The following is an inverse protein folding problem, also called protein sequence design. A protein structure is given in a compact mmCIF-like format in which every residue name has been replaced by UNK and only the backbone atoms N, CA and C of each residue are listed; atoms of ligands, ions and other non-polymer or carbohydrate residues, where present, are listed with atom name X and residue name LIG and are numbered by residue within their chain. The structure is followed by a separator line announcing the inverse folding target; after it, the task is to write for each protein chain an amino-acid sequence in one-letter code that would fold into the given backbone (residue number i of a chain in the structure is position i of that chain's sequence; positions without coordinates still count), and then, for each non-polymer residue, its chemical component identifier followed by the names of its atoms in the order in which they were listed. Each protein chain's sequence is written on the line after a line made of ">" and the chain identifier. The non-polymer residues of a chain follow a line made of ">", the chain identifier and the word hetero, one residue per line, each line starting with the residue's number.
data_IF_220930083119
#
_entry.id   IF_220930083119
#
_cell.length_a   1.000
_cell.length_b   1.000
_cell.length_c   1.000
_cell.angle_alpha   90.00
_cell.angle_beta   90.00
_cell.angle_gamma   90.00
#
_symmetry.space_group_name_H-M   'P 1'
#
loop_
_entity.id
_entity.type
_entity.pdbx_description
1 polymer ?
#
# COMPACT_ATOMS: atom_id res chain seq x y z
N UNK A 1 -27.85 8.15 18.06
CA UNK A 1 -27.07 6.28 17.13
C UNK A 1 -25.98 6.89 16.22
N UNK A 2 -25.85 7.97 15.77
CA UNK A 2 -24.88 8.55 15.06
C UNK A 2 -23.29 8.03 15.28
N UNK A 3 -22.81 8.46 16.95
CA UNK A 3 -22.07 8.75 17.46
C UNK A 3 -20.93 7.48 17.60
N UNK A 4 -22.01 6.16 18.12
CA UNK A 4 -21.60 4.63 18.25
C UNK A 4 -21.06 4.48 16.83
N UNK A 5 -21.60 4.39 16.12
CA UNK A 5 -21.03 3.97 14.66
C UNK A 5 -19.96 4.52 14.08
N UNK A 6 -20.08 5.58 14.52
CA UNK A 6 -18.20 6.41 13.96
C UNK A 6 -17.14 5.88 15.24
N UNK A 7 -17.53 5.91 16.12
CA UNK A 7 -16.51 4.91 17.49
C UNK A 7 -15.82 3.85 16.90
N UNK A 8 -17.43 3.11 16.67
CA UNK A 8 -17.08 1.42 15.84
C UNK A 8 -16.06 1.54 14.74
N UNK A 9 -16.81 2.46 13.73
CA UNK A 9 -15.55 2.42 12.86
C UNK A 9 -13.77 2.68 13.10
N UNK A 10 -13.80 3.70 13.98
CA UNK A 10 -12.55 4.31 13.99
C UNK A 10 -11.74 2.64 15.02
N UNK A 11 -12.33 2.44 16.27
CA UNK A 11 -11.91 1.03 16.67
C UNK A 11 -11.27 0.22 15.65
N UNK A 12 -12.27 -0.32 14.86
CA UNK A 12 -12.40 -1.62 13.76
C UNK A 12 -10.99 -1.41 12.87
N UNK A 13 -10.77 0.07 12.23
CA UNK A 13 -9.91 0.53 11.61
C UNK A 13 -8.39 0.39 12.26
N UNK A 14 -8.55 1.27 13.45
CA UNK A 14 -7.16 0.71 14.57
C UNK A 14 -6.81 -0.23 14.65
N UNK A 15 -7.61 -0.98 15.10
CA UNK A 15 -7.36 -2.70 15.20
C UNK A 15 -7.01 -3.55 13.68
N UNK A 16 -7.31 -3.06 12.43
CA UNK A 16 -7.17 -3.34 10.85
C UNK A 16 -5.40 -2.88 10.82
N UNK A 17 -5.43 -1.55 11.05
CA UNK A 17 -4.11 -0.93 10.98
C UNK A 17 -2.72 -1.85 11.77
N UNK A 18 -3.28 -1.82 13.11
CA UNK A 18 -2.21 -2.55 14.04
C UNK A 18 -1.99 -3.99 13.71
N UNK A 19 -2.75 -5.01 13.43
CA UNK A 19 -2.72 -5.96 12.46
C UNK A 19 -1.58 -6.28 11.54
N UNK A 20 -2.46 -5.19 10.33
CA UNK A 20 -1.08 -4.96 9.35
C UNK A 20 0.33 -4.93 9.78
N UNK A 21 0.33 -3.01 10.40
CA UNK A 21 1.64 -3.38 10.73
C UNK A 21 2.60 -4.51 11.25
N UNK A 22 1.83 -5.12 12.29
CA UNK A 22 2.45 -6.52 12.63
C UNK A 22 3.25 -7.47 11.69
N UNK A 23 2.60 -8.01 10.33
CA UNK A 23 2.74 -8.52 9.70
C UNK A 23 3.78 -7.82 8.24
N UNK A 24 4.19 -6.82 8.59
CA UNK A 24 5.21 -6.33 7.52
C UNK A 24 5.98 -6.81 7.36
N UNK A 25 6.83 -7.15 6.56
CA UNK A 25 8.41 -7.57 5.89
C UNK A 25 8.93 -6.67 6.38
N UNK A 26 10.45 -6.71 7.15
CA UNK A 26 11.78 -5.90 6.96
C UNK A 26 11.64 -5.24 6.46
N UNK A 27 11.92 -3.74 6.34
CA UNK A 27 12.55 -3.09 5.18
C UNK A 27 13.88 -3.41 4.47
N UNK A 28 14.16 -3.28 3.43
CA UNK A 28 15.65 -3.93 2.82
C UNK A 28 15.93 -2.51 2.78
N UNK A 29 17.82 -2.72 3.28
CA UNK A 29 18.75 -1.73 3.42
C UNK A 29 18.46 -0.72 2.14
N UNK A 30 19.07 0.50 2.00
CA UNK A 30 19.16 1.31 0.95
C UNK A 30 19.90 0.90 -0.57
N UNK A 31 20.86 -0.09 -0.27
CA UNK A 31 21.83 -0.95 -0.98
C UNK A 31 21.36 -1.68 -1.80
N UNK A 32 20.44 -2.69 -1.05
CA UNK A 32 20.08 -3.82 -1.38
C UNK A 32 19.64 -4.09 -2.91
N UNK A 33 20.30 -4.78 -3.62
CA UNK A 33 20.12 -4.99 -4.98
C UNK A 33 18.62 -5.17 -5.43
N UNK A 34 17.78 -6.05 -4.83
CA UNK A 34 16.61 -6.87 -4.70
C UNK A 34 16.02 -5.52 -4.18
N UNK A 35 16.36 -4.51 -3.46
CA UNK A 35 14.96 -3.15 -3.23
C UNK A 35 14.31 -2.45 -4.26
N UNK A 36 13.45 -2.08 -4.05
CA UNK A 36 12.66 -1.23 -4.83
C UNK A 36 12.06 -0.22 -3.98
N UNK A 37 12.00 0.81 -4.32
CA UNK A 37 11.75 2.29 -3.73
C UNK A 37 10.03 2.52 -4.28
N UNK A 38 8.66 2.53 -3.19
CA UNK A 38 7.44 2.90 -3.45
C UNK A 38 7.36 4.42 -2.74
N UNK A 39 6.14 5.20 -3.57
CA UNK A 39 5.92 5.79 -3.23
C UNK A 39 4.25 6.32 -2.98
N UNK A 40 3.89 6.24 -2.23
CA UNK A 40 2.54 6.68 -1.93
C UNK A 40 2.11 7.83 -1.65
N UNK A 41 0.97 8.53 -2.52
CA UNK A 41 0.97 9.93 -2.29
C UNK A 41 -0.49 10.29 -2.46
N UNK A 42 -1.11 11.15 -1.28
CA UNK A 42 -2.72 10.93 -0.82
C UNK A 42 -2.68 12.35 -0.74
N UNK A 43 -3.34 13.15 -1.08
CA UNK A 43 -3.63 14.65 -0.63
C UNK A 43 -2.29 15.28 -0.70
N UNK A 44 -1.48 15.32 -1.26
CA UNK A 44 -0.20 15.76 -1.06
C UNK A 44 0.86 15.42 0.26
N UNK A 45 0.14 14.13 0.59
CA UNK A 45 1.09 13.36 1.73
C UNK A 45 1.59 12.09 1.03
N UNK A 46 3.08 12.20 1.18
CA UNK A 46 4.10 11.19 0.82
C UNK A 46 4.44 9.97 1.77
N UNK A 47 4.56 8.85 1.85
CA UNK A 47 5.12 7.81 2.19
C UNK A 47 5.55 7.11 1.43
N UNK A 48 6.80 6.93 1.92
CA UNK A 48 8.08 6.23 1.19
C UNK A 48 8.45 5.01 1.90
N UNK A 49 8.47 3.51 1.18
CA UNK A 49 8.82 3.22 1.90
C UNK A 49 9.72 1.92 1.08
N UNK A 50 10.73 1.04 1.06
CA UNK A 50 11.53 -0.12 0.35
C UNK A 50 10.98 -1.31 0.73
N UNK A 51 10.68 -2.29 -0.90
CA UNK A 51 10.00 -3.28 -0.77
C UNK A 51 10.99 -4.53 -1.16
N UNK A 52 11.24 -5.97 -0.99
CA UNK A 52 12.30 -6.31 -1.72
C UNK A 52 11.38 -6.68 -3.00
N UNK A 53 11.40 -6.89 -4.50
CA UNK A 53 11.35 -7.17 -5.96
C UNK A 53 10.35 -8.56 -5.51
N UNK A 54 10.97 -9.59 -4.64
CA UNK A 54 10.27 -10.17 -4.51
C UNK A 54 9.09 -10.40 -3.53
N UNK A 55 8.98 -9.09 -2.74
CA UNK A 55 7.30 -9.29 -1.96
C UNK A 55 6.29 -9.16 -3.54
N UNK A 56 5.29 -9.98 -2.76
CA UNK A 56 3.91 -10.02 -3.25
C UNK A 56 3.64 -8.35 -3.38
N UNK A 57 2.56 -7.96 -4.36
CA UNK A 57 1.40 -6.76 -4.26
C UNK A 57 0.81 -6.91 -3.25
N UNK A 58 0.36 -7.90 -2.48
CA UNK A 58 -0.13 -7.69 -0.92
C UNK A 58 0.47 -7.21 -0.33
N UNK A 59 1.80 -7.22 0.36
CA UNK A 59 2.69 -6.68 1.03
C UNK A 59 2.68 -4.99 0.47
N UNK A 60 2.81 -5.01 -0.12
CA UNK A 60 1.67 -3.21 -0.57
C UNK A 60 0.61 -2.93 -0.18
N UNK A 61 -0.22 -3.54 0.07
CA UNK A 61 -2.14 -3.26 0.22
C UNK A 61 -1.48 -3.42 1.47
N UNK A 62 -1.06 -4.54 2.50
CA UNK A 62 -1.00 -4.13 3.45
C UNK A 62 -0.35 -2.97 4.11
N UNK A 63 0.81 -2.88 3.64
CA UNK A 63 1.14 -1.60 3.59
C UNK A 63 0.78 -0.37 3.70
N UNK A 64 -0.13 0.17 3.09
CA UNK A 64 -1.30 1.05 2.31
C UNK A 64 -2.46 0.99 3.82
N UNK A 65 -2.64 -0.14 4.09
CA UNK A 65 -3.89 -0.70 4.95
C UNK A 65 -3.31 -0.10 6.32
N UNK A 66 -2.00 -0.35 6.66
CA UNK A 66 -1.54 0.40 7.98
C UNK A 66 -1.03 1.66 7.95
N UNK A 67 -1.00 2.40 6.97
CA UNK A 67 -1.25 4.10 6.83
C UNK A 67 -2.69 4.34 7.09
N UNK A 68 -3.64 3.51 6.89
CA UNK A 68 -5.35 3.95 6.90
C UNK A 68 -6.07 3.82 5.83
N UNK A 69 -5.39 3.38 4.30
CA UNK A 69 -5.42 3.09 2.80
C UNK A 69 -5.69 1.82 2.92
N UNK A 70 -7.50 1.92 3.40
CA UNK A 70 -8.03 0.74 2.77
C UNK A 70 -8.95 0.23 1.69
N UNK A 71 -8.70 -0.78 1.10
CA UNK A 71 -9.24 -1.10 -0.56
C UNK A 71 -10.64 -0.37 -0.20
N UNK A 72 -11.45 -1.04 1.02
CA UNK A 72 -12.86 -0.14 0.98
C UNK A 72 -13.25 1.04 1.00
N UNK A 73 -12.37 1.69 0.92
CA UNK A 73 -12.40 3.71 1.72
C UNK A 73 -11.46 3.70 0.28
N UNK A 74 -10.81 3.61 -0.57
CA UNK A 74 -9.74 4.08 -1.27
C UNK A 74 -9.26 3.14 -2.78
N UNK A 75 -8.96 3.50 -3.56
CA UNK A 75 -8.67 3.18 -5.06
C UNK A 75 -6.47 3.78 -4.93
N UNK A 76 -6.10 3.03 -5.23
CA UNK A 76 -4.74 2.80 -5.56
C UNK A 76 -4.16 2.75 -6.93
N UNK A 77 -3.39 3.63 -7.70
CA UNK A 77 -3.52 3.73 -8.88
C UNK A 77 -2.02 4.00 -9.20
N UNK A 78 -1.08 3.04 -10.11
CA UNK A 78 -0.16 3.71 -10.57
C UNK A 78 0.13 5.22 -11.09
N UNK A 79 0.98 5.98 -10.86
CA UNK A 79 1.49 7.05 -11.60
C UNK A 79 2.20 6.91 -13.13
N UNK A 80 2.45 6.18 -13.76
CA UNK A 80 2.99 5.53 -14.87
C UNK A 80 1.66 5.89 -15.96
N UNK A 81 1.79 6.24 -16.99
CA UNK A 81 0.60 6.48 -18.24
C UNK A 81 0.57 4.96 -19.07
N UNK A 82 -0.23 4.40 -19.42
CA UNK A 82 -1.91 4.72 -18.67
C UNK A 82 -1.72 4.45 -17.28
N UNK A 83 -2.85 4.93 -16.42
CA UNK A 83 -2.55 4.87 -14.96
C UNK A 83 -3.42 3.45 -15.24
N UNK A 84 -2.84 2.66 -14.06
CA UNK A 84 -3.46 1.11 -13.59
C UNK A 84 -4.10 1.28 -12.03
N UNK A 85 -4.95 1.03 -11.85
CA UNK A 85 -5.67 0.39 -10.39
C UNK A 85 -4.87 -0.75 -10.53
N UNK A 86 -4.23 -0.62 -9.39
CA UNK A 86 -3.91 -1.86 -8.73
C UNK A 86 -4.30 -2.93 -8.36
N UNK A 87 -5.65 -2.73 -7.74
CA UNK A 87 -7.14 -3.78 -7.26
C UNK A 87 -7.16 -4.64 -8.22
N UNK A 88 -6.88 -4.33 -9.81
CA UNK A 88 -6.89 -5.16 -11.19
C UNK A 88 -6.08 -6.11 -11.59
N UNK A 89 -4.88 -5.88 -10.57
CA UNK A 89 -3.29 -6.47 -10.57
C UNK A 89 -3.64 -8.00 -9.87
N UNK A 90 -2.99 -9.17 -10.33
CA UNK A 90 -2.93 -10.17 -9.25
C UNK A 90 -2.06 -10.06 -7.87
N UNK A 91 -2.87 -10.13 -6.95
CA UNK A 91 -1.76 -9.35 -5.30
C UNK A 91 -1.09 -10.99 -5.19
N UNK A 92 -1.08 -11.47 -5.37
CA UNK A 92 -0.06 -12.63 -5.27
C UNK A 92 1.40 -12.76 -6.15
N UNK A 93 1.44 -12.20 -7.40
CA UNK A 93 2.21 -11.41 -8.24
C UNK A 93 3.43 -10.94 -7.03
N UNK A 94 4.61 -11.39 -7.39
CA UNK A 94 5.80 -10.38 -7.00
C UNK A 94 5.97 -9.18 -7.69
N UNK A 95 6.54 -7.94 -7.29
CA UNK A 95 6.75 -6.87 -7.89
C UNK A 95 7.64 -7.04 -8.93
N UNK A 96 8.79 -8.04 -8.85
CA UNK A 96 9.80 -8.39 -10.44
C UNK A 96 9.03 -9.11 -11.20
N UNK A 97 7.61 -9.91 -11.02
CA UNK A 97 7.05 -10.50 -11.92
C UNK A 97 5.77 -9.69 -12.31
N UNK A 98 5.31 -8.66 -11.81
CA UNK A 98 4.61 -7.32 -12.22
C UNK A 98 5.70 -6.31 -13.05
N UNK A 99 6.83 -6.59 -13.05
CA UNK A 99 7.78 -5.99 -13.74
C UNK A 99 8.09 -4.04 -13.16
N UNK A 100 7.18 -4.41 -12.17
CA UNK A 100 7.71 -2.68 -11.21
C UNK A 100 8.98 -2.08 -11.35
N UNK A 101 9.35 -0.98 -11.57
CA UNK A 101 10.16 -0.41 -11.38
C UNK A 101 11.00 0.31 -10.04
N UNK A 102 12.58 -0.18 -10.23
CA UNK A 102 12.74 -0.15 -9.01
C UNK A 102 12.43 1.60 -8.17
N UNK A 103 11.93 2.32 -8.98
CA UNK A 103 11.26 3.41 -8.01
C UNK A 103 9.41 3.64 -8.53
N UNK A 104 8.71 3.56 -7.97
CA UNK A 104 6.99 3.24 -8.40
C UNK A 104 6.47 4.42 -7.76
N UNK A 105 5.78 4.84 -8.41
CA UNK A 105 5.45 5.99 -7.88
C UNK A 105 3.41 6.07 -7.54
N UNK A 106 2.94 6.00 -7.02
CA UNK A 106 1.73 5.61 -6.54
C UNK A 106 0.76 6.94 -5.67
N UNK A 107 -0.59 6.99 -6.31
CA UNK A 107 -1.64 7.60 -6.14
C UNK A 107 -2.68 7.03 -5.53
N UNK A 108 -3.20 7.63 -4.28
CA UNK A 108 -4.19 7.14 -3.79
C UNK A 108 -5.71 8.32 -3.96
N UNK A 109 -6.88 7.85 -3.96
CA UNK A 109 -7.83 8.26 -4.12
C UNK A 109 -8.79 7.99 -3.23
N UNK A 110 -10.02 8.38 -2.60
CA UNK A 110 -11.10 8.47 -1.88
C UNK A 110 -11.78 7.80 -2.55
N UNK A 111 -12.85 6.73 -1.98
CA UNK A 111 -14.40 6.57 -3.13
C UNK A 111 -15.45 7.48 -2.71
#
# INVERSE_FOLDING_TARGET
>A
MHAAAVYRDFQENHWRMKKLRAKLPKEPMANDPDAITIQLTSNGRKNIRRFSIHHSLQSLLDYAGSRGYFEDKVRIFTSDMPRRDIATLDKTMSFKNLKWSRHSRLTIETI
#
